data_IF_986663018601
#
_entry.id   IF_986663018601
#
_cell.length_a   1.000
_cell.length_b   1.000
_cell.length_c   1.000
_cell.angle_alpha   90.00
_cell.angle_beta   90.00
_cell.angle_gamma   90.00
#
_symmetry.space_group_name_H-M   'P 1'
#
loop_
_entity.id
_entity.type
_entity.pdbx_description
1 polymer ?
#
# COMPACT_ATOMS: atom_id res chain seq x y z
N UNK A 1 15.66 43.24 -27.87
CA UNK A 1 14.86 42.79 -27.68
C UNK A 1 15.00 41.45 -27.79
N UNK A 2 16.19 40.67 -28.76
CA UNK A 2 16.39 39.69 -29.33
C UNK A 2 17.06 38.78 -27.37
N UNK A 3 18.06 39.94 -26.80
CA UNK A 3 18.63 39.40 -25.72
C UNK A 3 17.48 38.57 -24.48
N UNK A 4 16.76 39.48 -24.42
CA UNK A 4 15.45 39.37 -23.35
C UNK A 4 15.19 38.37 -23.64
N UNK A 5 14.15 37.85 -24.77
CA UNK A 5 13.50 36.70 -25.44
C UNK A 5 14.52 35.31 -25.24
N UNK A 6 15.70 35.24 -25.14
CA UNK A 6 16.19 34.03 -25.19
C UNK A 6 16.78 34.03 -23.83
N UNK A 7 16.99 35.30 -22.62
CA UNK A 7 16.94 34.85 -21.09
C UNK A 7 15.29 34.25 -20.02
N UNK A 8 14.22 34.87 -21.06
CA UNK A 8 13.03 34.25 -20.49
C UNK A 8 12.92 32.94 -20.73
N UNK A 9 13.19 32.27 -22.24
CA UNK A 9 13.25 31.03 -23.00
C UNK A 9 14.31 29.92 -22.23
N UNK A 10 15.08 30.66 -21.49
CA UNK A 10 16.13 29.73 -20.48
C UNK A 10 15.40 29.42 -19.07
N UNK A 11 14.65 30.95 -18.63
CA UNK A 11 14.04 30.62 -17.23
C UNK A 11 12.55 29.27 -17.43
N UNK A 12 12.04 30.30 -18.77
CA UNK A 12 10.65 29.06 -18.65
C UNK A 12 11.19 27.72 -19.17
N UNK A 13 12.37 27.27 -19.62
CA UNK A 13 12.83 25.62 -19.81
C UNK A 13 13.27 25.06 -18.61
N UNK A 14 13.80 26.13 -17.70
CA UNK A 14 14.46 25.45 -16.57
C UNK A 14 13.27 25.33 -15.22
N UNK A 15 12.06 26.17 -15.52
CA UNK A 15 11.17 25.68 -15.02
C UNK A 15 10.13 24.50 -14.97
N UNK A 16 10.23 24.34 -16.27
CA UNK A 16 9.50 23.48 -16.80
C UNK A 16 10.50 22.02 -16.47
N UNK A 17 11.64 22.35 -16.80
CA UNK A 17 12.30 20.74 -16.75
C UNK A 17 11.88 20.62 -14.97
N UNK A 18 12.62 21.82 -14.10
CA UNK A 18 12.12 21.36 -12.79
C UNK A 18 10.74 20.67 -12.54
N UNK A 19 9.83 21.35 -13.04
CA UNK A 19 8.31 20.72 -12.89
C UNK A 19 8.11 18.83 -12.77
N UNK A 20 9.19 19.04 -14.21
CA UNK A 20 9.00 17.41 -15.07
C UNK A 20 9.99 16.51 -13.52
N UNK A 21 11.14 17.30 -13.64
CA UNK A 21 11.75 16.31 -12.29
C UNK A 21 10.58 15.73 -11.11
N UNK A 22 10.47 16.70 -10.58
CA UNK A 22 9.70 17.10 -9.41
C UNK A 22 8.06 15.77 -9.55
N UNK A 23 7.71 15.84 -10.93
CA UNK A 23 6.46 14.77 -11.29
C UNK A 23 7.24 13.38 -11.11
N UNK A 24 8.05 13.25 -11.86
CA UNK A 24 8.71 11.94 -11.86
C UNK A 24 9.33 11.21 -10.70
N UNK A 25 9.71 12.01 -9.88
CA UNK A 25 9.95 11.73 -8.26
C UNK A 25 8.91 11.32 -7.58
N UNK A 26 7.33 12.10 -7.59
CA UNK A 26 5.97 12.07 -7.12
C UNK A 26 5.31 10.82 -7.70
N UNK A 27 5.66 10.11 -8.99
CA UNK A 27 5.05 9.36 -9.54
C UNK A 27 5.87 7.97 -8.91
N UNK A 28 7.42 8.07 -8.62
CA UNK A 28 7.97 6.93 -8.41
C UNK A 28 7.71 6.05 -6.64
N UNK A 29 7.37 7.42 -6.33
CA UNK A 29 6.79 6.86 -4.90
C UNK A 29 5.91 6.02 -4.24
N UNK A 30 4.80 6.14 -5.32
CA UNK A 30 3.74 5.16 -4.81
C UNK A 30 3.56 3.77 -4.59
N UNK A 31 4.81 3.37 -5.33
CA UNK A 31 4.90 2.10 -6.02
C UNK A 31 5.28 1.48 -4.37
N UNK A 32 6.77 1.90 -3.63
CA UNK A 32 7.55 1.73 -2.86
C UNK A 32 6.67 1.63 -1.25
N UNK A 33 5.96 3.10 -1.49
CA UNK A 33 5.10 3.21 -0.30
C UNK A 33 4.08 2.09 0.14
N UNK A 34 2.97 1.54 -0.95
CA UNK A 34 2.33 0.18 -0.95
C UNK A 34 3.23 -1.04 -0.34
N UNK A 35 4.02 -1.10 -1.02
CA UNK A 35 4.93 -2.74 -1.04
C UNK A 35 5.58 -2.33 0.32
N UNK A 36 6.01 -1.36 1.24
CA UNK A 36 6.44 -1.15 2.46
C UNK A 36 5.04 -1.39 3.76
N UNK A 37 4.18 -1.23 3.08
CA UNK A 37 2.76 -1.37 4.15
C UNK A 37 2.04 -2.36 3.84
N UNK A 38 2.11 -2.92 2.36
CA UNK A 38 1.65 -4.58 2.51
C UNK A 38 2.40 -5.66 3.39
N UNK A 39 3.99 -5.30 3.55
CA UNK A 39 4.99 -5.97 4.12
C UNK A 39 4.74 -5.71 5.92
N UNK A 40 4.13 -4.84 6.37
CA UNK A 40 3.59 -4.50 7.79
C UNK A 40 2.24 -5.35 8.36
N UNK A 41 1.54 -5.71 7.06
CA UNK A 41 -0.26 -5.88 7.19
C UNK A 41 0.20 -7.08 8.48
N UNK A 42 1.49 -8.31 8.99
CA UNK A 42 1.62 -9.10 9.62
C UNK A 42 0.58 -9.86 9.23
N UNK A 43 0.75 -11.11 10.41
CA UNK A 43 -0.30 -12.07 10.46
C UNK A 43 -1.39 -12.33 11.01
N UNK A 44 -2.41 -12.99 10.76
CA UNK A 44 -3.54 -12.36 11.15
C UNK A 44 -3.92 -12.86 12.72
N UNK A 45 -3.95 -12.01 13.27
CA UNK A 45 -4.30 -12.36 15.33
C UNK A 45 -6.05 -12.81 15.29
N UNK A 46 -6.46 -13.81 14.97
CA UNK A 46 -7.36 -14.56 15.32
C UNK A 46 -7.90 -15.07 13.97
N UNK A 47 -8.75 -16.39 14.17
CA UNK A 47 -8.92 -17.24 12.88
C UNK A 47 -10.30 -16.72 12.29
N UNK A 48 -10.42 -16.41 10.91
CA UNK A 48 -11.63 -15.93 10.30
C UNK A 48 -12.33 -17.51 10.06
N UNK A 49 -13.56 -17.39 10.80
CA UNK A 49 -14.17 -18.35 10.51
C UNK A 49 -14.79 -18.68 8.90
N UNK A 50 -15.39 -20.32 8.91
CA UNK A 50 -16.06 -20.50 6.91
C UNK A 50 -16.98 -19.68 6.98
N UNK A 51 -18.11 -19.46 7.79
CA UNK A 51 -19.16 -18.79 7.80
C UNK A 51 -19.81 -18.57 9.29
N UNK A 52 -21.10 -17.82 9.05
CA UNK A 52 -21.48 -17.60 10.07
C UNK A 52 -21.77 -18.67 11.24
N UNK A 53 -22.58 -19.92 10.56
CA UNK A 53 -22.53 -21.17 11.55
C UNK A 53 -21.11 -20.98 12.27
N UNK A 54 -20.20 -21.03 11.88
CA UNK A 54 -18.60 -21.17 12.08
C UNK A 54 -18.23 -20.79 13.07
N UNK A 55 -18.52 -19.24 12.95
CA UNK A 55 -18.75 -18.06 14.25
C UNK A 55 -19.94 -18.29 15.10
N UNK A 56 -21.05 -18.52 15.02
CA UNK A 56 -21.41 -19.10 15.77
C UNK A 56 -20.91 -20.50 16.97
N UNK A 57 -20.53 -21.12 16.48
CA UNK A 57 -19.92 -22.60 17.55
C UNK A 57 -18.62 -22.28 17.92
N UNK A 58 -18.21 -21.14 17.55
CA UNK A 58 -17.00 -21.05 17.90
C UNK A 58 -17.17 -20.40 19.99
N UNK A 59 -16.10 -21.52 20.36
CA UNK A 59 -16.27 -20.83 22.17
C UNK A 59 -15.41 -19.35 22.36
N UNK A 60 -15.76 -18.29 22.96
CA UNK A 60 -15.08 -17.09 23.32
C UNK A 60 -13.87 -17.66 24.09
N UNK A 61 -13.84 -18.45 25.12
CA UNK A 61 -12.52 -18.77 25.98
C UNK A 61 -11.80 -19.55 25.45
N UNK A 62 -11.76 -20.14 24.47
CA UNK A 62 -11.13 -21.43 23.30
C UNK A 62 -10.26 -20.77 22.14
N UNK A 63 -8.93 -20.52 22.45
CA UNK A 63 -8.39 -20.60 20.97
C UNK A 63 -8.09 -21.11 19.84
N UNK A 64 -8.27 -20.87 18.99
CA UNK A 64 -8.17 -22.20 17.64
C UNK A 64 -8.95 -23.24 17.76
N UNK A 65 -10.10 -23.10 17.53
CA UNK A 65 -11.21 -24.23 17.88
C UNK A 65 -12.33 -24.10 16.98
N UNK A 66 -11.85 -22.83 15.86
CA UNK A 66 -12.77 -22.75 14.27
C UNK A 66 -12.85 -24.46 13.62
N UNK A 67 -14.03 -24.75 13.43
CA UNK A 67 -14.16 -25.92 12.45
C UNK A 67 -14.17 -25.55 11.10
N UNK A 68 -12.64 -25.71 10.29
CA UNK A 68 -12.06 -25.65 9.22
C UNK A 68 -12.10 -23.79 9.01
N UNK A 69 -11.59 -23.07 9.43
CA UNK A 69 -11.14 -22.08 9.34
C UNK A 69 -10.82 -21.11 7.89
N UNK A 70 -11.73 -20.51 7.27
CA UNK A 70 -11.36 -19.58 6.23
C UNK A 70 -9.82 -19.51 5.99
N UNK A 71 -9.33 -18.57 7.29
CA UNK A 71 -8.12 -18.28 7.40
C UNK A 71 -7.80 -18.72 9.40
N UNK A 72 -6.86 -19.58 9.38
CA UNK A 72 -6.39 -19.79 10.52
C UNK A 72 -5.63 -18.51 10.90
N UNK A 73 -5.53 -18.98 12.52
CA UNK A 73 -4.72 -17.91 13.06
C UNK A 73 -3.46 -17.89 12.64
N UNK A 74 -2.68 -16.46 12.50
CA UNK A 74 -0.61 -16.49 11.46
C UNK A 74 -0.95 -16.74 10.43
N UNK A 75 -2.66 -16.89 10.11
CA UNK A 75 -1.99 -16.64 8.72
C UNK A 75 -1.82 -15.13 7.94
N UNK A 76 -1.37 -15.69 6.73
CA UNK A 76 -0.04 -13.95 6.04
C UNK A 76 -0.46 -14.19 4.74
N UNK A 77 -1.02 -12.92 4.40
CA UNK A 77 -1.26 -12.44 3.46
C UNK A 77 -0.34 -12.51 2.06
N UNK A 78 0.86 -13.14 1.74
CA UNK A 78 1.93 -12.92 1.24
C UNK A 78 1.38 -13.20 -0.33
N UNK A 79 1.24 -12.15 -1.12
CA UNK A 79 1.10 -12.34 -2.91
C UNK A 79 2.41 -12.72 -3.54
#
# INVERSE_FOLDING_TARGET
MKKALKIIGIILGSSIALIVVVLLVFSGMKGKAAKDLYAQLGKLPFELPSSKEALEKQMEDLPYDSENPLFPFGYDLIY
#
